data_IF_886756148014
#
_entry.id   IF_886756148014
#
_cell.length_a   1.000
_cell.length_b   1.000
_cell.length_c   1.000
_cell.angle_alpha   90.00
_cell.angle_beta   90.00
_cell.angle_gamma   90.00
#
_symmetry.space_group_name_H-M   'P 1'
#
loop_
_entity.id
_entity.type
_entity.pdbx_description
1 polymer ?
#
# COMPACT_ATOMS: atom_id res chain seq x y z
N UNK A 1 10.33 -9.85 22.57
CA UNK A 1 9.21 -9.36 21.91
C UNK A 1 8.66 -8.37 21.25
N UNK A 2 8.51 -8.31 20.08
CA UNK A 2 8.21 -7.29 19.13
C UNK A 2 6.97 -6.52 19.69
N UNK A 3 6.98 -5.24 19.68
CA UNK A 3 6.08 -4.77 20.43
C UNK A 3 4.77 -4.48 19.61
N UNK A 4 3.29 -4.65 19.74
CA UNK A 4 2.43 -4.79 18.82
C UNK A 4 1.65 -3.11 18.86
N UNK A 5 1.73 -3.08 17.68
CA UNK A 5 1.02 -1.62 16.92
C UNK A 5 -0.35 -1.80 16.70
N UNK A 6 -1.45 -0.65 16.55
CA UNK A 6 -2.85 -1.42 16.38
C UNK A 6 -2.77 -0.50 15.03
N UNK A 7 -4.09 -1.23 14.21
CA UNK A 7 -4.44 -0.52 12.78
C UNK A 7 -4.70 0.91 12.94
N UNK A 8 -5.20 0.69 14.20
CA UNK A 8 -6.69 1.81 14.65
C UNK A 8 -8.12 0.62 14.01
N UNK A 9 -7.93 -0.55 13.73
CA UNK A 9 -9.06 -1.08 13.27
C UNK A 9 -9.18 -2.29 14.11
N UNK A 10 -9.52 -2.29 15.47
CA UNK A 10 -9.81 -3.57 16.08
C UNK A 10 -9.75 -4.74 15.90
N UNK A 11 -10.93 -4.87 14.63
CA UNK A 11 -11.33 -6.41 13.89
C UNK A 11 -9.80 -6.29 12.63
N UNK A 12 -9.17 -5.71 12.38
CA UNK A 12 -8.26 -6.45 11.51
C UNK A 12 -6.98 -6.15 12.14
N UNK A 13 -6.95 -5.90 13.35
CA UNK A 13 -5.21 -6.03 14.52
C UNK A 13 -5.77 -7.52 14.66
N UNK A 14 -6.89 -8.06 15.02
CA UNK A 14 -7.68 -9.47 15.56
C UNK A 14 -7.30 -10.54 14.24
N UNK A 15 -7.34 -10.21 12.74
CA UNK A 15 -7.34 -10.92 11.80
C UNK A 15 -5.05 -10.99 11.31
N UNK A 16 -4.64 -10.10 11.57
CA UNK A 16 -3.41 -9.65 11.15
C UNK A 16 -2.63 -10.00 12.22
N UNK A 17 -2.71 -10.58 13.21
CA UNK A 17 -2.52 -10.70 14.76
C UNK A 17 -1.00 -9.25 15.32
N UNK A 18 -1.76 -8.03 14.60
CA UNK A 18 -1.72 -6.97 14.87
C UNK A 18 -0.37 -6.39 13.80
N UNK A 19 -0.33 -5.07 14.00
CA UNK A 19 1.25 -4.99 13.29
C UNK A 19 2.16 -5.00 14.89
N UNK A 20 3.98 -4.87 13.66
CA UNK A 20 4.67 -4.78 14.43
C UNK A 20 5.66 -3.84 14.07
N UNK A 21 6.64 -3.31 15.42
CA UNK A 21 7.51 -2.23 14.81
C UNK A 21 8.20 -3.17 13.83
N UNK A 22 9.10 -2.26 12.80
CA UNK A 22 9.41 -2.59 11.69
C UNK A 22 8.58 -3.03 10.54
N UNK A 23 7.32 -3.06 10.68
CA UNK A 23 6.37 -4.09 9.26
C UNK A 23 6.37 -2.44 8.51
N UNK A 24 6.86 -2.73 6.77
CA UNK A 24 6.38 -2.32 6.15
C UNK A 24 4.76 -3.28 5.79
N UNK A 25 3.68 -2.17 5.25
CA UNK A 25 2.77 -2.59 4.90
C UNK A 25 2.25 -1.59 4.11
N UNK A 26 1.78 -2.78 3.02
CA UNK A 26 1.53 -2.87 1.35
C UNK A 26 0.27 -2.80 1.40
N UNK A 27 -0.85 -2.09 0.61
CA UNK A 27 -1.80 -1.95 0.48
C UNK A 27 -2.11 -1.74 -1.19
N UNK A 28 -2.96 -3.06 -1.75
CA UNK A 28 -3.13 -2.61 -2.85
C UNK A 28 -4.44 -2.35 -2.86
N UNK A 29 -5.04 -1.31 -3.79
CA UNK A 29 -6.16 -0.32 -3.72
C UNK A 29 -6.62 -0.24 -5.13
N UNK A 30 -7.60 -0.63 -5.26
CA UNK A 30 -8.74 -0.03 -6.78
C UNK A 30 -8.31 1.82 -7.36
N UNK A 31 -8.55 2.41 -5.77
CA UNK A 31 -8.46 3.85 -5.43
C UNK A 31 -7.98 4.25 -4.51
N UNK A 32 -7.47 5.57 -4.59
CA UNK A 32 -6.81 6.08 -3.44
C UNK A 32 -7.68 6.59 -2.24
N UNK A 33 -8.86 6.83 -2.29
CA UNK A 33 -9.41 6.95 -1.27
C UNK A 33 -9.94 5.65 -0.73
N UNK A 34 -10.27 4.70 -0.94
CA UNK A 34 -10.14 3.13 -0.29
C UNK A 34 -9.28 2.82 0.67
N UNK A 35 -7.70 3.53 0.21
CA UNK A 35 -6.44 3.58 1.32
C UNK A 35 -6.95 4.32 2.28
N UNK A 36 -7.43 6.20 1.91
CA UNK A 36 -7.54 6.54 3.07
C UNK A 36 -8.49 6.11 3.94
N UNK A 37 -9.31 5.22 4.00
CA UNK A 37 -9.87 4.51 5.18
C UNK A 37 -8.80 3.84 6.31
N UNK A 38 -7.93 3.30 6.12
CA UNK A 38 -7.06 2.69 6.46
C UNK A 38 -5.75 3.68 7.10
N UNK A 39 -5.70 4.34 6.84
CA UNK A 39 -4.69 5.40 6.51
C UNK A 39 -5.62 6.37 7.78
N UNK A 40 -6.27 6.81 7.91
CA UNK A 40 -7.24 7.65 8.77
C UNK A 40 -7.31 7.05 10.51
N UNK A 41 -7.38 5.75 10.14
CA UNK A 41 -7.94 4.93 11.65
C UNK A 41 -6.19 4.48 12.27
N UNK A 42 -5.59 4.43 11.72
CA UNK A 42 -3.96 4.22 11.87
C UNK A 42 -3.29 5.30 12.54
N UNK A 43 -3.39 7.09 11.55
CA UNK A 43 -2.69 7.87 11.88
C UNK A 43 -3.68 8.27 13.34
N UNK A 44 -5.06 8.12 13.38
CA UNK A 44 -5.20 8.52 14.58
C UNK A 44 -5.22 7.97 15.49
N UNK A 45 -5.38 6.65 15.62
CA UNK A 45 -4.26 5.61 16.79
C UNK A 45 -3.12 6.27 17.08
N UNK A 46 -2.36 6.34 16.20
CA UNK A 46 -0.81 6.82 16.70
C UNK A 46 -0.94 8.16 17.32
N UNK A 47 -1.76 8.93 16.92
CA UNK A 47 -1.48 10.44 17.84
C UNK A 47 -2.26 9.80 19.10
N UNK A 48 -3.23 9.01 19.51
CA UNK A 48 -3.45 8.67 21.14
C UNK A 48 -2.72 7.82 21.28
N UNK A 49 -1.85 7.26 20.87
CA UNK A 49 -0.78 6.55 21.19
C UNK A 49 0.91 7.79 22.31
N UNK A 50 0.57 8.92 21.55
CA UNK A 50 1.60 9.54 21.45
C UNK A 50 2.80 9.37 20.50
N UNK A 51 2.94 8.89 19.39
CA UNK A 51 3.76 8.60 18.13
C UNK A 51 3.76 9.21 17.23
N UNK A 52 4.89 9.57 17.00
CA UNK A 52 5.08 10.55 15.43
C UNK A 52 5.07 9.69 14.48
N UNK A 53 4.01 10.89 14.14
CA UNK A 53 3.66 10.35 12.45
C UNK A 53 4.60 10.98 11.16
N UNK A 54 5.29 10.31 10.29
CA UNK A 54 6.06 11.23 9.65
C UNK A 54 4.69 10.82 7.50
N UNK A 55 4.62 12.17 7.24
CA UNK A 55 3.78 11.69 6.00
C UNK A 55 4.64 12.40 4.58
N UNK A 56 5.22 10.94 4.30
CA UNK A 56 5.84 11.36 3.04
C UNK A 56 5.06 11.69 1.58
N UNK A 57 4.71 12.99 1.20
CA UNK A 57 3.81 13.68 0.38
C UNK A 57 4.96 14.10 -1.03
N UNK A 58 4.11 13.75 -2.28
CA UNK A 58 4.22 13.70 -3.47
C UNK A 58 4.05 13.11 -4.81
N UNK A 59 2.10 12.57 -4.17
CA UNK A 59 1.36 12.14 -5.67
C UNK A 59 0.59 13.80 -5.58
N UNK A 60 -0.04 13.29 -6.95
CA UNK A 60 -1.31 14.47 -7.08
C UNK A 60 -2.49 14.40 -6.48
N UNK A 61 -2.78 13.90 -5.63
CA UNK A 61 -3.91 13.48 -5.27
C UNK A 61 -4.32 13.95 -4.38
N UNK A 62 -5.51 13.50 -3.61
CA UNK A 62 -5.96 14.87 -2.16
C UNK A 62 -4.88 13.98 -1.13
N UNK A 63 -4.38 14.91 -0.19
CA UNK A 63 -3.92 14.33 0.94
C UNK A 63 -4.38 13.50 2.03
N UNK A 64 -3.53 12.56 2.40
CA UNK A 64 -4.24 11.48 3.21
C UNK A 64 -3.78 11.74 4.81
N UNK A 65 -2.88 12.31 5.03
CA UNK A 65 -2.54 13.21 6.45
C UNK A 65 -2.95 14.37 6.85
N UNK A 66 -3.23 14.82 7.64
CA UNK A 66 -3.37 16.79 7.98
C UNK A 66 -2.40 16.79 9.16
N UNK A 67 -2.09 17.61 8.69
CA UNK A 67 -0.94 18.64 9.56
C UNK A 67 -1.62 18.59 10.78
N UNK A 68 -0.73 18.33 11.90
CA UNK A 68 -1.05 18.43 13.63
C UNK A 68 0.19 18.31 13.93
N UNK A 69 0.58 18.21 15.41
CA UNK A 69 1.14 18.25 16.72
C UNK A 69 2.06 17.49 16.61
N UNK A 70 1.74 16.23 16.13
CA UNK A 70 2.78 14.81 16.09
C UNK A 70 2.79 14.42 14.62
N UNK A 71 2.68 14.94 13.68
CA UNK A 71 2.26 14.56 12.41
C UNK A 71 2.96 15.72 11.75
N UNK A 72 4.62 15.65 10.93
CA UNK A 72 5.39 16.25 9.97
C UNK A 72 5.41 15.98 8.68
N UNK A 73 4.65 16.56 8.19
CA UNK A 73 4.96 16.61 6.47
C UNK A 73 5.78 16.85 6.04
N UNK A 74 6.26 15.77 5.07
CA UNK A 74 7.69 16.15 4.17
C UNK A 74 7.22 16.08 2.57
N UNK A 75 7.61 17.39 1.76
CA UNK A 75 7.11 17.77 0.35
C UNK A 75 8.28 17.27 -0.21
N UNK A 76 7.78 16.28 -1.15
CA UNK A 76 9.38 15.30 -2.24
C UNK A 76 8.60 16.07 -3.70
N UNK A 77 9.36 15.93 -4.30
CA UNK A 77 9.51 16.38 -5.85
C UNK A 77 9.66 14.97 -6.18
N UNK A 78 8.50 14.21 -6.72
CA UNK A 78 8.69 13.06 -7.63
C UNK A 78 9.31 13.24 -9.13
N UNK A 79 9.64 14.39 -9.40
CA UNK A 79 10.35 14.88 -10.90
C UNK A 79 11.62 14.92 -10.32
N UNK A 80 12.19 14.92 -9.28
CA UNK A 80 13.67 15.42 -9.35
C UNK A 80 14.76 14.04 -9.87
N UNK A 81 14.08 13.03 -9.95
CA UNK A 81 14.19 11.64 -10.72
C UNK A 81 14.40 10.58 -9.18
N UNK A 82 14.88 9.44 -9.72
CA UNK A 82 14.92 8.03 -8.78
C UNK A 82 15.68 8.26 -7.89
N UNK A 83 17.04 8.74 -8.01
CA UNK A 83 18.10 8.90 -7.09
C UNK A 83 17.78 9.96 -6.14
N UNK A 84 18.12 11.13 -6.51
CA UNK A 84 17.63 12.18 -5.71
C UNK A 84 16.51 11.54 -4.38
N UNK A 85 14.93 11.47 -5.20
CA UNK A 85 13.76 11.42 -4.45
C UNK A 85 14.40 10.10 -3.56
N UNK A 86 15.24 8.90 -3.56
CA UNK A 86 15.66 7.90 -2.93
C UNK A 86 16.34 8.32 -1.84
N UNK A 87 17.38 9.30 -2.15
CA UNK A 87 18.36 9.91 -1.45
C UNK A 87 17.74 10.80 -0.27
N UNK A 88 16.53 11.68 -0.95
CA UNK A 88 16.21 12.32 0.41
C UNK A 88 14.83 11.62 0.89
N UNK A 89 14.24 10.65 0.68
CA UNK A 89 13.74 9.88 1.26
C UNK A 89 14.54 8.91 2.70
N UNK A 90 15.74 8.55 2.30
CA UNK A 90 16.32 8.12 2.78
C UNK A 90 17.24 8.72 4.05
N UNK A 91 17.07 10.07 3.82
CA UNK A 91 18.12 10.79 4.58
C UNK A 91 16.89 11.39 5.81
N UNK A 92 15.85 11.61 4.84
CA UNK A 92 14.25 12.13 6.59
C UNK A 92 14.09 10.58 6.85
N UNK A 93 14.62 9.42 6.53
CA UNK A 93 14.04 8.46 7.68
C UNK A 93 15.06 8.20 8.76
N UNK A 94 16.29 8.71 7.93
CA UNK A 94 17.18 8.65 9.07
C UNK A 94 17.42 9.59 10.16
N UNK A 95 17.23 11.33 9.90
CA UNK A 95 16.70 12.01 10.28
C UNK A 95 15.94 11.78 11.65
N UNK A 96 14.74 11.49 10.83
CA UNK A 96 13.54 11.02 12.35
C UNK A 96 13.81 9.97 13.07
N UNK A 97 14.65 8.58 12.71
CA UNK A 97 14.86 7.54 13.15
C UNK A 97 14.35 7.05 13.93
N UNK A 98 14.32 6.29 14.58
CA UNK A 98 13.22 5.26 15.34
C UNK A 98 12.07 5.29 15.87
N UNK A 99 11.15 4.62 16.37
CA UNK A 99 9.78 4.11 16.99
C UNK A 99 8.86 5.39 15.96
N UNK A 100 9.08 5.88 14.44
CA UNK A 100 8.06 7.02 13.68
C UNK A 100 7.36 5.77 12.99
N UNK A 101 6.30 6.32 12.92
CA UNK A 101 5.01 6.03 11.89
C UNK A 101 5.15 6.33 10.38
N UNK A 102 5.10 6.04 9.09
CA UNK A 102 5.26 6.65 7.94
C UNK A 102 4.20 6.10 7.44
N UNK A 103 3.55 7.18 6.98
CA UNK A 103 2.27 7.24 5.58
C UNK A 103 3.04 7.74 4.06
N UNK A 104 3.13 6.70 3.53
CA UNK A 104 3.53 7.21 1.78
C UNK A 104 2.17 7.84 1.34
N UNK A 105 2.47 8.70 0.24
CA UNK A 105 1.59 8.77 -1.11
C UNK A 105 1.97 7.70 -1.88
N UNK A 106 0.94 7.62 -2.77
CA UNK A 106 0.54 6.31 -3.79
C UNK A 106 1.75 6.51 -4.52
N UNK A 107 2.72 5.07 -4.03
CA UNK A 107 3.92 5.10 -5.19
C UNK A 107 3.84 4.83 -6.47
N UNK A 108 2.34 4.26 -7.22
CA UNK A 108 2.31 4.29 -8.58
C UNK A 108 1.89 5.71 -9.13
N UNK A 109 1.61 6.74 -8.26
CA UNK A 109 2.59 8.42 -9.32
C UNK A 109 3.37 8.25 -9.04
N UNK A 110 4.46 7.76 -8.88
CA UNK A 110 5.71 7.84 -8.85
C UNK A 110 5.96 7.38 -10.27
N UNK A 111 5.19 6.44 -11.31
CA UNK A 111 5.43 5.86 -12.51
C UNK A 111 5.28 6.90 -13.55
N UNK A 112 5.00 7.69 -13.57
CA UNK A 112 4.94 8.90 -14.54
C UNK A 112 5.96 10.05 -14.55
N UNK A 113 6.83 9.92 -13.38
CA UNK A 113 7.80 10.74 -12.97
C UNK A 113 9.14 9.74 -13.13
N UNK A 114 9.15 8.45 -13.04
CA UNK A 114 10.24 7.28 -13.50
C UNK A 114 9.79 6.77 -14.49
N UNK A 115 11.05 6.27 -15.01
CA UNK A 115 11.35 6.14 -16.28
C UNK A 115 10.73 4.70 -16.51
N UNK A 116 10.67 3.72 -15.33
CA UNK A 116 10.47 2.40 -15.58
C UNK A 116 9.50 2.04 -13.94
N UNK A 117 8.74 0.71 -14.10
CA UNK A 117 8.01 0.08 -13.16
C UNK A 117 9.22 -0.38 -12.23
N UNK A 118 10.66 -0.73 -12.69
CA UNK A 118 11.59 -1.06 -11.44
C UNK A 118 11.94 -0.26 -10.87
N UNK A 119 11.83 1.07 -11.38
CA UNK A 119 13.09 2.07 -10.27
C UNK A 119 11.46 1.92 -9.04
N UNK A 120 10.29 2.08 -8.69
CA UNK A 120 9.26 1.35 -7.75
C UNK A 120 9.75 0.46 -7.06
N UNK A 121 10.04 -0.93 -7.98
CA UNK A 121 10.40 -1.77 -7.08
C UNK A 121 12.31 -1.81 -6.29
N UNK A 122 12.97 -1.26 -6.98
CA UNK A 122 14.50 -0.86 -6.11
C UNK A 122 14.35 0.15 -5.30
N UNK A 123 13.46 1.31 -5.12
CA UNK A 123 12.46 2.16 -3.86
C UNK A 123 12.64 1.31 -2.53
N UNK A 124 11.58 0.56 -2.87
CA UNK A 124 11.31 -0.61 -2.24
C UNK A 124 12.15 -1.56 -1.43
N UNK A 125 13.44 -2.20 -2.36
CA UNK A 125 14.36 -3.00 -1.71
C UNK A 125 15.27 -1.93 -1.28
N UNK A 126 15.44 -0.60 -1.39
CA UNK A 126 16.33 0.09 -0.72
C UNK A 126 15.74 0.61 0.41
N UNK A 127 14.07 1.13 0.87
CA UNK A 127 13.60 1.75 1.64
C UNK A 127 13.48 1.12 2.62
N UNK A 128 12.21 -0.08 1.89
CA UNK A 128 11.68 -0.52 3.15
C UNK A 128 12.92 -1.67 4.60
N UNK A 129 14.23 -2.04 3.61
CA UNK A 129 15.17 -2.77 4.64
C UNK A 129 15.96 -1.41 6.01
N UNK A 130 15.78 0.03 5.62
CA UNK A 130 16.25 1.07 6.21
C UNK A 130 14.77 1.44 7.33
N UNK A 131 13.64 1.30 6.80
CA UNK A 131 12.37 1.44 7.55
C UNK A 131 12.12 -0.15 9.28
N UNK A 132 12.49 -0.97 8.34
CA UNK A 132 12.57 -2.26 9.46
C UNK A 132 13.58 -2.28 10.39
N UNK A 133 14.73 -1.95 9.87
CA UNK A 133 16.02 -1.95 10.80
C UNK A 133 15.76 -0.56 12.18
N UNK A 134 15.32 0.51 11.90
CA UNK A 134 14.57 1.07 12.64
C UNK A 134 13.40 0.99 13.29
N UNK A 135 13.22 0.17 13.31
CA UNK A 135 11.90 -0.82 13.91
C UNK A 135 10.73 0.26 13.73
N UNK A 136 10.72 1.22 12.91
CA UNK A 136 9.44 1.97 12.26
C UNK A 136 8.19 1.02 11.66
N UNK A 137 6.75 1.45 11.49
CA UNK A 137 5.90 1.43 10.96
C UNK A 137 5.96 1.77 9.26
N UNK A 138 5.59 1.25 8.13
CA UNK A 138 5.43 1.91 6.74
C UNK A 138 4.03 1.46 6.49
N UNK A 139 3.31 2.97 5.67
CA UNK A 139 2.60 2.28 4.99
C UNK A 139 2.31 2.95 3.33
N UNK A 140 2.42 1.98 2.82
CA UNK A 140 2.43 2.30 1.55
C UNK A 140 1.26 1.74 0.41
N UNK A 141 0.89 2.25 -0.56
CA UNK A 141 -0.67 2.34 -1.47
C UNK A 141 -0.07 1.85 -2.62
N UNK A 142 -0.68 1.13 -3.79
CA UNK A 142 -0.09 0.40 -5.01
C UNK A 142 -1.59 0.45 -5.47
N UNK A 143 -1.73 1.82 -6.22
CA UNK A 143 -3.29 1.15 -7.01
C UNK A 143 -2.92 0.19 -8.10
N UNK A 144 -4.02 -1.04 -7.83
CA UNK A 144 -4.08 -2.59 -8.79
C UNK A 144 -3.89 -2.16 -10.04
N UNK A 145 -3.75 -3.36 -10.84
CA UNK A 145 -3.13 -2.82 -12.61
C UNK A 145 -2.43 -1.94 -13.00
N UNK A 146 -1.23 -1.33 -11.98
CA UNK A 146 -0.41 -0.36 -12.26
C UNK A 146 0.95 -0.82 -12.69
N UNK A 147 1.28 -1.93 -11.98
CA UNK A 147 2.66 -2.43 -11.58
C UNK A 147 2.20 -3.82 -12.49
N UNK A 148 3.78 -4.07 -12.95
CA UNK A 148 3.65 -5.51 -13.46
C UNK A 148 4.25 -6.53 -12.58
N UNK A 149 3.96 -7.69 -12.80
CA UNK A 149 3.92 -8.95 -11.66
C UNK A 149 5.02 -9.21 -11.39
N UNK A 150 6.04 -8.81 -12.01
CA UNK A 150 7.74 -9.07 -11.42
C UNK A 150 7.47 -7.61 -10.77
N UNK A 151 7.15 -6.27 -10.41
CA UNK A 151 7.38 -5.26 -9.76
C UNK A 151 6.46 -5.88 -8.33
N UNK A 152 5.29 -6.70 -8.43
CA UNK A 152 4.62 -6.77 -7.57
C UNK A 152 5.27 -7.89 -6.63
N UNK A 153 5.88 -9.18 -7.34
CA UNK A 153 6.39 -9.79 -6.20
C UNK A 153 7.75 -9.52 -5.46
N UNK A 154 8.92 -8.48 -6.16
CA UNK A 154 9.64 -8.06 -5.66
C UNK A 154 9.41 -6.88 -4.59
N UNK A 155 7.93 -6.22 -4.72
CA UNK A 155 7.66 -5.73 -3.08
C UNK A 155 7.08 -6.59 -2.06
N UNK A 156 6.76 -7.86 -3.13
CA UNK A 156 6.17 -8.87 -1.41
C UNK A 156 7.40 -9.06 -1.06
N UNK A 157 8.20 -9.54 -1.34
CA UNK A 157 9.52 -9.69 -0.90
C UNK A 157 10.05 -9.46 -0.10
N UNK A 158 10.22 -8.08 0.12
CA UNK A 158 10.71 -7.09 1.06
C UNK A 158 9.82 -7.10 2.29
N UNK A 159 8.05 -6.45 1.88
CA UNK A 159 6.99 -5.98 2.40
C UNK A 159 7.13 -7.13 3.81
N UNK A 160 6.61 -6.57 4.85
CA UNK A 160 6.09 -7.22 6.07
C UNK A 160 4.66 -7.68 5.99
N UNK A 161 3.63 -6.92 5.24
CA UNK A 161 2.53 -6.80 5.42
C UNK A 161 2.32 -7.12 4.00
N UNK A 162 1.37 -7.40 2.68
CA UNK A 162 0.94 -7.16 1.43
C UNK A 162 -0.55 -7.33 1.29
N UNK A 163 -1.52 -6.34 1.18
CA UNK A 163 -2.70 -6.68 1.44
C UNK A 163 -3.96 -6.03 0.72
N UNK A 164 -4.43 -7.34 -0.03
CA UNK A 164 -5.68 -6.88 -1.19
C UNK A 164 -6.32 -5.57 -0.21
N UNK A 165 -7.02 -4.79 -1.25
CA UNK A 165 -8.53 -4.30 -0.37
C UNK A 165 -9.52 -3.84 -1.83
N UNK A 166 -10.22 -4.28 -1.52
CA UNK A 166 -11.39 -4.10 -2.38
C UNK A 166 -12.89 -3.46 -1.96
N UNK A 167 -13.26 -2.33 -2.79
CA UNK A 167 -14.80 -1.78 -2.05
C UNK A 167 -15.69 -2.23 -3.41
N UNK A 168 -16.60 -3.07 -3.16
CA UNK A 168 -17.61 -3.73 -3.85
C UNK A 168 -19.10 -3.13 -2.63
N UNK A 169 -19.60 -1.77 -3.65
CA UNK A 169 -20.56 -1.45 -3.32
C UNK A 169 -20.64 -0.90 -1.85
N UNK A 170 -19.51 -0.23 -1.96
CA UNK A 170 -19.48 0.46 -0.36
C UNK A 170 -19.06 -1.06 1.01
N UNK A 171 -18.68 -2.46 0.78
CA UNK A 171 -18.36 -3.08 1.75
C UNK A 171 -16.86 -3.31 1.30
N UNK A 172 -15.70 -3.06 1.71
CA UNK A 172 -14.74 -3.30 2.06
C UNK A 172 -14.10 -4.60 2.12
N UNK A 173 -13.60 -5.15 1.45
CA UNK A 173 -12.78 -6.86 1.59
C UNK A 173 -11.71 -6.48 1.47
N UNK A 174 -10.58 -6.99 2.85
CA UNK A 174 -9.21 -7.30 3.01
C UNK A 174 -9.00 -8.72 2.73
N UNK A 175 -8.48 -8.90 2.13
CA UNK A 175 -7.51 -10.13 1.78
C UNK A 175 -5.56 -10.12 1.74
N UNK A 176 -5.55 -10.94 2.91
CA UNK A 176 -4.07 -10.72 3.06
C UNK A 176 -2.98 -11.73 2.48
N UNK A 177 -2.28 -11.01 1.73
CA UNK A 177 -1.26 -12.32 0.22
C UNK A 177 -0.47 -12.60 0.66
N UNK A 178 0.07 -11.45 2.03
CA UNK A 178 1.77 -11.96 2.86
C UNK A 178 1.25 -11.36 4.04
N UNK A 179 1.45 -12.30 5.25
CA UNK A 179 2.06 -11.67 6.51
C UNK A 179 3.26 -12.81 7.11
N UNK A 180 4.22 -11.98 6.97
CA UNK A 180 5.15 -12.10 7.93
C UNK A 180 6.06 -13.08 9.19
N UNK A 181 5.61 -14.35 9.29
CA UNK A 181 6.09 -14.53 11.11
C UNK A 181 4.72 -14.10 12.25
N UNK A 182 3.85 -14.38 11.03
CA UNK A 182 2.80 -14.51 11.64
C UNK A 182 1.69 -15.96 11.73
N UNK A 183 0.63 -16.51 12.61
CA UNK A 183 0.14 -17.87 11.66
C UNK A 183 -1.35 -17.73 12.36
N UNK A 184 -2.46 -17.62 11.12
CA UNK A 184 -3.86 -18.63 11.77
C UNK A 184 -4.52 -18.75 10.67
N UNK A 185 -5.17 -19.79 11.52
CA UNK A 185 -5.78 -20.76 10.22
C UNK A 185 -6.83 -20.05 9.27
N UNK A 186 -7.08 -18.74 9.29
CA UNK A 186 -7.99 -18.51 8.51
C UNK A 186 -7.26 -16.71 8.16
N UNK A 187 -6.00 -16.40 8.25
CA UNK A 187 -5.53 -14.86 7.85
C UNK A 187 -5.44 -14.78 6.91
N UNK A 188 -4.81 -15.86 5.67
CA UNK A 188 -5.22 -15.84 4.15
C UNK A 188 -6.20 -15.87 3.51
N UNK A 189 -7.74 -16.12 4.32
CA UNK A 189 -9.00 -15.94 3.71
C UNK A 189 -9.24 -14.33 3.42
N UNK A 190 -10.14 -14.08 2.34
CA UNK A 190 -10.63 -12.84 2.48
C UNK A 190 -11.14 -12.39 3.42
N UNK A 191 -11.32 -11.27 3.72
CA UNK A 191 -12.25 -10.54 4.99
C UNK A 191 -13.10 -9.74 4.55
N UNK A 192 -14.60 -9.96 5.09
CA UNK A 192 -15.22 -8.66 4.65
C UNK A 192 -15.60 -7.77 5.92
N UNK A 193 -15.11 -6.49 6.06
CA UNK A 193 -15.25 -5.87 7.15
C UNK A 193 -16.86 -5.45 7.40
N UNK A 194 -16.95 -5.77 8.49
CA UNK A 194 -18.62 -5.68 9.21
C UNK A 194 -18.49 -4.97 10.46
N UNK A 195 -19.45 -3.80 10.39
CA UNK A 195 -18.99 -3.23 11.72
C UNK A 195 -17.07 -2.43 11.95
N UNK A 196 -16.98 -2.87 13.22
CA UNK A 196 -15.62 -3.38 13.74
C UNK A 196 -14.92 -4.54 13.45
N UNK A 197 -15.60 -5.12 12.67
CA UNK A 197 -14.69 -7.03 12.65
C UNK A 197 -14.47 -6.92 11.17
N UNK A 198 -13.74 -7.71 10.54
CA UNK A 198 -13.39 -8.17 9.58
C UNK A 198 -13.61 -10.18 9.29
N UNK A 199 -14.61 -10.54 9.01
CA UNK A 199 -15.40 -11.68 9.27
C UNK A 199 -14.35 -12.36 7.96
N UNK A 200 -14.26 -13.40 8.11
CA UNK A 200 -13.38 -14.34 7.06
C UNK A 200 -14.42 -14.70 6.01
N UNK A 201 -14.69 -14.79 4.60
CA UNK A 201 -15.61 -15.13 3.71
C UNK A 201 -15.76 -16.51 3.68
N UNK A 202 -16.65 -17.44 4.09
CA UNK A 202 -16.42 -18.69 4.26
C UNK A 202 -18.17 -19.28 3.47
N UNK A 203 -18.97 -18.20 3.54
CA UNK A 203 -20.18 -18.42 2.61
C UNK A 203 -20.33 -18.21 1.06
N UNK A 204 -21.14 -19.26 0.18
CA UNK A 204 -21.10 -18.77 -0.97
C UNK A 204 -21.18 -17.61 -1.67
N UNK A 205 -22.05 -16.78 -1.06
CA UNK A 205 -22.90 -15.34 -1.68
C UNK A 205 -21.83 -14.63 -1.61
N UNK A 206 -21.26 -14.10 -0.54
CA UNK A 206 -19.93 -13.29 -0.16
C UNK A 206 -19.00 -13.42 -1.32
N UNK A 207 -18.68 -15.00 -1.36
CA UNK A 207 -17.67 -15.28 -2.20
C UNK A 207 -17.35 -14.88 -3.75
N UNK A 208 -19.13 -15.28 -4.07
CA UNK A 208 -19.54 -15.02 -5.39
C UNK A 208 -19.37 -13.91 -6.00
N UNK A 209 -19.72 -12.91 -5.27
CA UNK A 209 -19.54 -11.56 -5.10
C UNK A 209 -18.36 -10.90 -5.64
N UNK A 210 -17.68 -11.10 -4.76
CA UNK A 210 -15.96 -11.18 -4.56
C UNK A 210 -15.06 -11.45 -5.82
N UNK A 211 -15.79 -12.73 -6.30
CA UNK A 211 -15.07 -12.98 -7.17
C UNK A 211 -15.42 -12.34 -8.62
N UNK A 212 -16.39 -12.31 -8.84
CA UNK A 212 -17.53 -11.94 -9.94
C UNK A 212 -16.99 -10.51 -9.83
N UNK A 213 -16.59 -9.39 -9.06
CA UNK A 213 -15.65 -8.28 -8.83
C UNK A 213 -14.00 -8.46 -9.85
N UNK A 214 -13.89 -9.21 -8.79
CA UNK A 214 -12.36 -9.11 -9.40
C UNK A 214 -11.82 -9.99 -10.43
N UNK A 215 -12.90 -11.07 -10.92
CA UNK A 215 -12.88 -11.26 -12.10
C UNK A 215 -13.29 -10.16 -13.33
N UNK A 216 -14.00 -9.13 -13.05
CA UNK A 216 -14.42 -7.95 -13.99
C UNK A 216 -13.40 -6.67 -14.37
N UNK A 217 -12.36 -7.03 -12.99
CA UNK A 217 -11.11 -6.01 -12.91
C UNK A 217 -9.77 -6.69 -13.06
N UNK A 218 -9.96 -8.10 -13.30
CA UNK A 218 -8.71 -8.33 -14.25
C UNK A 218 -7.48 -8.29 -15.48
N UNK A 219 -7.16 -7.40 -15.89
CA UNK A 219 -6.68 -6.95 -17.71
C UNK A 219 -6.70 -8.47 -17.85
N UNK A 220 -6.60 -8.77 -19.40
CA UNK A 220 -5.16 -9.71 -19.80
C UNK A 220 -4.18 -10.55 -18.96
N UNK A 221 -4.36 -11.20 -18.61
CA UNK A 221 -2.55 -11.65 -17.97
C UNK A 221 -1.29 -11.76 -18.97
N UNK A 222 -1.36 -11.56 -20.25
CA UNK A 222 -0.49 -10.82 -21.75
C UNK A 222 -0.32 -9.60 -21.56
N UNK A 223 -0.94 -8.58 -20.55
CA UNK A 223 -0.69 -7.12 -20.78
C UNK A 223 -0.06 -7.06 -19.38
N UNK A 224 -0.38 -7.59 -18.57
CA UNK A 224 0.50 -7.39 -17.27
C UNK A 224 1.83 -8.06 -17.33
N UNK A 225 2.10 -8.83 -17.99
CA UNK A 225 4.01 -8.88 -17.96
C UNK A 225 4.64 -8.13 -18.83
N UNK A 226 3.94 -6.83 -19.01
CA UNK A 226 5.08 -5.53 -19.78
C UNK A 226 5.07 -4.53 -18.69
N UNK A 227 5.69 -3.82 -19.05
CA UNK A 227 6.09 -2.28 -18.29
C UNK A 227 5.07 -1.55 -18.24
N UNK A 228 5.07 -0.28 -17.18
CA UNK A 228 3.94 0.67 -17.33
C UNK A 228 4.21 1.60 -18.52
N UNK A 229 5.13 1.79 -19.21
CA UNK A 229 5.37 2.35 -20.23
C UNK A 229 5.20 2.07 -21.56
N UNK A 230 5.33 0.44 -21.72
CA UNK A 230 5.22 -0.72 -22.76
C UNK A 230 3.73 -0.71 -23.13
N UNK A 231 2.86 -0.55 -21.75
CA UNK A 231 1.75 -0.61 -21.73
C UNK A 231 0.99 0.96 -22.30
N UNK A 232 1.43 2.09 -21.48
CA UNK A 232 0.70 3.21 -21.80
C UNK A 232 1.18 3.56 -24.29
N UNK A 233 2.46 2.77 -24.52
CA UNK A 233 2.78 2.98 -26.05
C UNK A 233 1.79 2.18 -26.93
N UNK A 234 1.16 0.93 -26.25
CA UNK A 234 0.11 0.19 -27.08
C UNK A 234 -1.09 0.39 -26.84
N UNK A 235 -1.71 1.35 -26.00
CA UNK A 235 -2.70 2.24 -25.57
C UNK A 235 -2.88 2.89 -26.87
N UNK A 236 -1.56 3.93 -26.86
CA UNK A 236 -1.50 4.85 -27.73
C UNK A 236 -1.79 4.14 -29.49
N UNK A 237 -1.32 3.33 -29.34
CA UNK A 237 -1.37 2.94 -30.81
C UNK A 237 -3.04 2.52 -30.94
N UNK A 238 -3.50 1.67 -30.21
CA UNK A 238 -4.57 1.07 -30.03
C UNK A 238 -5.89 2.56 -30.31
N UNK A 239 -5.68 3.56 -29.81
CA UNK A 239 -6.81 5.12 -29.84
C UNK A 239 -6.04 5.47 -30.92
N UNK A 240 -4.98 5.13 -31.92
CA UNK A 240 -4.56 5.80 -32.98
C UNK A 240 -5.28 5.23 -34.29
N UNK A 241 -5.59 3.59 -34.20
CA UNK A 241 -6.15 2.49 -34.90
C UNK A 241 -7.43 2.72 -35.07
N UNK A 242 -8.19 3.61 -33.86
CA UNK A 242 -9.54 3.65 -33.76
C UNK A 242 -9.83 5.33 -33.22
N UNK A 243 -9.61 6.47 -34.18
CA UNK A 243 -10.28 7.83 -34.24
C UNK A 243 -11.65 7.70 -33.52
N UNK A 244 -12.05 8.11 -32.81
CA UNK A 244 -13.16 8.96 -32.28
C UNK A 244 -13.45 9.78 -33.77
#
# INVERSE_FOLDING_TARGET
MVARQSTGLKGLDAVLDYLRDGDNVVWQVDKIDDFRNFVTPFVTRAKQDSRKVVYMRFAKHKPLVQADTNVTIYDLDANSGFETFSTQVHNIISSEGKDVFYVFDCLSDLLSAWATDLMIGNFFMITCPHLFELETIGYFALLRNKHSFKTIARIRETTQLLLDVYNVEGNFYVHPLKVWKRYSPRMFLPHLQKADQFVPITNSVDATRLISYVSGKGLDPAKRTLDYWDRLFLRSEELSQNPS
#
